data_IF_576675062602
#
_entry.id   IF_576675062602
#
_cell.length_a   1.000
_cell.length_b   1.000
_cell.length_c   1.000
_cell.angle_alpha   90.00
_cell.angle_beta   90.00
_cell.angle_gamma   90.00
#
_symmetry.space_group_name_H-M   'P 1'
#
loop_
_entity.id
_entity.type
_entity.pdbx_description
1 polymer ?
#
# COMPACT_ATOMS: atom_id res chain seq x y z
N UNK A 1 -13.80 -6.07 -15.42
CA UNK A 1 -12.06 -7.07 -16.26
C UNK A 1 -12.42 -8.74 -15.34
N UNK A 2 -11.65 -8.59 -14.57
CA UNK A 2 -11.04 -9.83 -14.49
C UNK A 2 -12.56 -10.92 -14.25
N UNK A 3 -13.24 -10.72 -13.54
CA UNK A 3 -14.26 -11.60 -13.49
C UNK A 3 -15.08 -12.10 -14.90
N UNK A 4 -15.09 -10.91 -15.67
CA UNK A 4 -15.57 -11.13 -17.36
C UNK A 4 -14.65 -12.30 -17.94
N UNK A 5 -13.21 -11.97 -17.60
CA UNK A 5 -12.52 -12.61 -18.65
C UNK A 5 -12.06 -14.24 -18.24
N UNK A 6 -12.23 -14.21 -16.47
CA UNK A 6 -12.42 -16.13 -16.01
C UNK A 6 -13.72 -16.65 -16.72
N UNK A 7 -14.90 -15.85 -16.52
CA UNK A 7 -16.17 -16.74 -17.16
C UNK A 7 -15.50 -16.97 -18.36
N UNK A 8 -15.61 -16.09 -19.45
CA UNK A 8 -14.89 -16.08 -20.85
C UNK A 8 -14.07 -17.69 -21.36
N UNK A 9 -13.19 -17.94 -20.25
CA UNK A 9 -12.01 -18.76 -20.12
C UNK A 9 -12.81 -19.93 -19.30
N UNK A 10 -13.78 -20.34 -19.13
CA UNK A 10 -14.37 -21.54 -18.95
C UNK A 10 -14.83 -21.75 -16.91
N UNK A 11 -14.39 -20.49 -16.46
CA UNK A 11 -14.11 -21.13 -15.35
C UNK A 11 -15.52 -20.49 -14.28
N UNK A 12 -16.15 -20.84 -13.19
CA UNK A 12 -17.12 -21.04 -12.57
C UNK A 12 -16.53 -19.91 -11.74
N UNK A 13 -17.60 -18.88 -11.55
CA UNK A 13 -16.99 -17.12 -10.98
C UNK A 13 -18.27 -17.26 -10.22
N UNK A 14 -17.76 -16.78 -9.25
CA UNK A 14 -18.25 -16.23 -7.99
C UNK A 14 -17.92 -14.87 -7.27
N UNK A 15 -18.26 -13.65 -7.54
CA UNK A 15 -18.22 -11.85 -7.31
C UNK A 15 -17.98 -12.13 -5.75
N UNK A 16 -17.23 -11.52 -5.38
CA UNK A 16 -17.25 -11.15 -4.00
C UNK A 16 -16.75 -9.31 -3.65
N UNK A 17 -17.51 -8.51 -3.11
CA UNK A 17 -17.50 -7.34 -2.99
C UNK A 17 -17.47 -7.31 -1.42
N UNK A 18 -16.03 -6.62 -0.36
CA UNK A 18 -16.32 -5.93 0.70
C UNK A 18 -16.78 -4.68 1.09
N UNK A 19 -17.72 -4.87 1.62
CA UNK A 19 -18.30 -3.29 2.47
C UNK A 19 -17.45 -3.11 3.78
N UNK A 20 -16.69 -1.78 3.69
CA UNK A 20 -15.54 -1.73 4.08
C UNK A 20 -15.74 -0.94 5.24
N UNK A 21 -16.66 0.56 5.08
CA UNK A 21 -17.12 1.11 5.90
C UNK A 21 -18.52 1.75 5.20
N UNK A 22 -19.03 2.82 6.80
CA UNK A 22 -20.70 3.08 6.14
C UNK A 22 -20.78 4.44 5.25
N UNK A 23 -21.29 4.61 4.50
CA UNK A 23 -21.59 5.79 4.06
C UNK A 23 -22.18 6.80 4.38
N UNK A 24 -22.15 7.23 5.61
CA UNK A 24 -22.72 8.31 6.41
C UNK A 24 -22.67 9.33 5.73
N UNK A 25 -22.02 9.73 5.03
CA UNK A 25 -21.50 11.07 4.38
C UNK A 25 -20.97 11.34 2.87
N UNK A 26 -20.88 10.03 2.45
CA UNK A 26 -20.19 10.25 0.68
C UNK A 26 -21.01 11.26 0.17
N UNK A 27 -20.44 12.61 -0.23
CA UNK A 27 -21.14 13.35 -1.07
C UNK A 27 -20.70 12.46 -2.28
N UNK A 28 -21.64 12.90 -3.47
CA UNK A 28 -21.67 12.82 -4.77
C UNK A 28 -20.40 12.42 -5.31
N UNK A 29 -19.07 12.75 -5.42
CA UNK A 29 -18.23 13.53 -5.62
C UNK A 29 -17.02 12.52 -5.43
N UNK A 30 -17.00 12.23 -4.30
CA UNK A 30 -16.27 11.38 -3.57
C UNK A 30 -15.76 10.03 -4.68
N UNK A 31 -15.09 9.61 -5.53
CA UNK A 31 -14.36 8.49 -6.26
C UNK A 31 -13.39 7.42 -5.10
N UNK A 32 -13.73 6.90 -3.96
CA UNK A 32 -14.29 5.76 -2.80
C UNK A 32 -13.83 4.73 -3.51
N UNK A 33 -13.33 3.86 -3.54
CA UNK A 33 -13.57 2.51 -3.29
C UNK A 33 -14.38 1.61 -2.43
N UNK A 34 -15.03 0.29 -2.85
CA UNK A 34 -16.30 0.17 -2.00
C UNK A 34 -17.17 1.32 -1.20
N UNK A 35 -17.50 2.60 -2.14
CA UNK A 35 -18.74 3.16 -1.75
C UNK A 35 -19.98 2.63 -2.45
N UNK A 36 -21.51 2.77 -1.58
CA UNK A 36 -22.86 2.50 -2.09
C UNK A 36 -22.59 2.17 -3.62
N UNK A 37 -21.89 3.01 -4.56
CA UNK A 37 -21.90 3.13 -5.82
C UNK A 37 -20.99 1.75 -6.37
N UNK A 38 -20.32 1.99 -5.62
CA UNK A 38 -18.89 0.90 -6.60
C UNK A 38 -19.89 -0.50 -6.49
N UNK A 39 -20.39 -0.80 -4.93
CA UNK A 39 -20.97 -1.89 -4.85
C UNK A 39 -22.39 -2.48 -5.41
N UNK A 40 -23.07 -1.26 -5.99
CA UNK A 40 -24.26 -1.05 -6.82
C UNK A 40 -23.50 -1.50 -8.70
N UNK A 41 -22.05 -1.31 -8.87
CA UNK A 41 -21.36 -1.38 -9.91
C UNK A 41 -21.25 -3.34 -10.22
N UNK A 42 -20.43 -3.11 -9.22
CA UNK A 42 -20.16 -4.94 -8.85
C UNK A 42 -21.72 -5.44 -8.72
N UNK A 43 -22.83 -5.08 -8.76
CA UNK A 43 -23.71 -5.96 -8.63
C UNK A 43 -24.59 -5.80 -9.86
N UNK A 44 -24.27 -4.72 -10.92
CA UNK A 44 -24.61 -4.33 -12.16
C UNK A 44 -24.36 -5.50 -13.18
N UNK A 45 -22.14 -5.55 -12.99
CA UNK A 45 -21.60 -6.33 -13.85
C UNK A 45 -21.51 -7.61 -13.64
N UNK A 46 -21.66 -8.12 -11.88
CA UNK A 46 -21.89 -9.71 -11.69
C UNK A 46 -23.49 -10.19 -12.55
N UNK A 47 -24.62 -9.48 -12.95
CA UNK A 47 -25.86 -9.58 -13.69
C UNK A 47 -25.64 -9.62 -14.68
N UNK A 48 -24.69 -8.54 -15.38
CA UNK A 48 -24.37 -8.85 -17.11
C UNK A 48 -23.54 -10.38 -17.06
N UNK A 49 -22.83 -10.37 -16.65
CA UNK A 49 -21.84 -11.47 -16.30
C UNK A 49 -22.82 -12.94 -16.38
N UNK A 50 -24.05 -12.71 -15.65
CA UNK A 50 -24.60 -13.41 -14.99
C UNK A 50 -23.46 -14.61 -13.91
N UNK A 51 -23.36 -14.37 -13.08
CA UNK A 51 -22.13 -14.89 -11.70
C UNK A 51 -22.81 -14.38 -10.38
N UNK A 52 -22.93 -15.14 -10.12
CA UNK A 52 -23.18 -14.87 -8.23
C UNK A 52 -22.28 -13.58 -7.88
N UNK A 53 -23.49 -13.17 -6.98
CA UNK A 53 -21.74 -11.96 -6.37
C UNK A 53 -22.65 -11.76 -4.47
N UNK A 54 -21.80 -12.15 -4.32
CA UNK A 54 -22.11 -12.21 -2.27
C UNK A 54 -21.63 -10.60 -2.01
N UNK A 55 -21.96 -10.23 -0.41
CA UNK A 55 -21.51 -8.58 0.11
C UNK A 55 -21.32 -8.89 1.38
N UNK A 56 -19.76 -9.07 1.91
CA UNK A 56 -19.48 -9.25 2.89
C UNK A 56 -18.96 -8.09 3.65
N UNK A 57 -19.54 -8.03 5.06
CA UNK A 57 -19.50 -6.92 5.83
C UNK A 57 -18.29 -6.64 6.56
N UNK A 58 -17.48 -6.15 6.39
CA UNK A 58 -16.30 -6.00 6.95
C UNK A 58 -15.87 -4.70 7.69
N UNK A 59 -17.00 -3.87 8.06
CA UNK A 59 -16.60 -2.31 8.57
C UNK A 59 -16.01 -2.29 10.16
N UNK A 60 -16.09 -3.40 11.07
CA UNK A 60 -15.41 -3.44 12.23
C UNK A 60 -14.51 -3.75 12.38
N UNK A 61 -14.26 -4.74 11.38
CA UNK A 61 -12.63 -5.28 10.88
C UNK A 61 -11.50 -4.22 10.33
N UNK A 62 -12.72 -4.11 9.88
CA UNK A 62 -11.42 -2.91 8.68
C UNK A 62 -10.89 -1.68 9.75
N UNK A 63 -11.98 -1.09 10.46
CA UNK A 63 -11.76 -0.29 11.45
C UNK A 63 -11.18 -1.00 12.28
N UNK A 64 -10.75 -1.56 13.09
CA UNK A 64 -10.10 -1.76 13.97
C UNK A 64 -8.99 -2.08 13.62
N UNK A 65 -8.36 -3.20 11.95
CA UNK A 65 -7.11 -3.30 11.99
C UNK A 65 -6.58 -2.59 10.83
N UNK A 66 -7.49 -1.69 10.08
CA UNK A 66 -6.89 -0.45 9.46
C UNK A 66 -6.90 0.64 9.71
N UNK A 67 -8.29 1.00 10.07
CA UNK A 67 -8.26 2.42 10.37
C UNK A 67 -7.64 2.83 11.92
N UNK A 68 -7.41 1.92 12.76
CA UNK A 68 -7.09 2.19 14.02
C UNK A 68 -5.55 2.41 13.84
N UNK A 69 -4.80 1.12 13.25
CA UNK A 69 -3.85 0.99 12.95
C UNK A 69 -3.06 2.07 12.59
N UNK A 70 -3.56 2.77 11.61
CA UNK A 70 -3.24 3.62 10.75
C UNK A 70 -3.24 5.02 11.24
N UNK A 71 -3.95 5.67 12.20
CA UNK A 71 -4.43 6.72 13.72
C UNK A 71 -3.29 6.17 13.99
N UNK A 72 -3.14 5.02 14.91
CA UNK A 72 -1.94 4.52 15.91
C UNK A 72 -0.26 5.32 15.34
N UNK A 73 -0.48 4.73 13.99
CA UNK A 73 1.01 4.93 13.49
C UNK A 73 1.43 6.49 13.03
N UNK A 74 0.45 7.12 12.76
CA UNK A 74 0.65 8.66 12.76
C UNK A 74 0.63 9.66 14.26
N UNK A 75 -0.08 8.97 15.19
CA UNK A 75 0.36 9.31 16.50
C UNK A 75 1.47 9.09 17.03
N UNK A 76 2.25 7.80 16.23
CA UNK A 76 4.13 7.48 16.79
C UNK A 76 5.05 8.06 15.85
N UNK A 77 4.72 9.10 15.26
CA UNK A 77 5.27 9.95 14.24
C UNK A 77 5.71 9.28 12.72
N UNK A 78 4.97 7.79 12.71
CA UNK A 78 5.17 7.08 11.46
C UNK A 78 4.05 7.76 10.19
N UNK A 79 4.67 6.93 8.86
CA UNK A 79 4.14 7.66 7.99
C UNK A 79 3.21 6.06 7.19
N UNK A 80 2.06 5.67 7.56
CA UNK A 80 1.81 4.18 7.16
C UNK A 80 0.90 3.86 6.31
N UNK A 81 1.30 3.14 5.39
CA UNK A 81 0.69 2.38 4.42
C UNK A 81 -0.37 1.49 4.40
N UNK A 82 -1.90 1.92 4.91
CA UNK A 82 -3.52 1.67 5.05
C UNK A 82 -3.76 0.11 3.78
N UNK A 83 -2.78 0.61 3.08
CA UNK A 83 -3.37 -0.68 1.63
C UNK A 83 -2.58 -2.01 1.73
N UNK A 84 -1.21 -2.01 2.17
CA UNK A 84 -0.80 -3.07 2.77
C UNK A 84 -1.26 -3.53 3.61
N UNK A 85 -1.97 -3.22 4.66
CA UNK A 85 -2.54 -3.83 6.03
C UNK A 85 -3.88 -4.15 5.96
N UNK A 86 -4.23 -3.65 4.89
CA UNK A 86 -5.58 -3.92 4.09
C UNK A 86 -5.54 -5.66 3.44
N UNK A 87 -4.34 -5.12 2.36
CA UNK A 87 -4.40 -6.24 1.53
C UNK A 87 -3.93 -7.31 2.38
N UNK A 88 -2.77 -7.19 3.33
CA UNK A 88 -2.64 -8.51 4.46
C UNK A 88 -3.57 -9.04 5.35
N UNK A 89 -4.58 -8.06 5.68
CA UNK A 89 -5.65 -8.94 7.06
C UNK A 89 -7.11 -9.04 6.48
N UNK A 90 -7.33 -7.83 5.67
CA UNK A 90 -9.05 -7.71 5.17
C UNK A 90 -8.77 -8.98 3.78
N UNK A 91 -7.85 -8.77 2.55
CA UNK A 91 -8.00 -9.60 1.57
C UNK A 91 -7.46 -10.77 1.49
N UNK A 92 -6.26 -11.03 2.11
CA UNK A 92 -5.73 -12.12 1.86
C UNK A 92 -5.25 -13.07 3.25
N UNK A 93 -5.77 -12.45 4.46
CA UNK A 93 -6.39 -13.34 5.33
C UNK A 93 -7.80 -13.83 5.40
N UNK A 94 -8.49 -12.91 5.70
CA UNK A 94 -9.70 -13.34 5.50
C UNK A 94 -10.56 -13.42 4.29
N UNK A 95 -10.50 -12.85 2.99
CA UNK A 95 -11.53 -12.85 2.28
C UNK A 95 -10.55 -14.61 1.49
N UNK A 96 -9.30 -15.17 2.00
CA UNK A 96 -8.97 -16.44 1.81
C UNK A 96 -9.68 -17.33 2.37
N UNK A 97 -9.36 -17.19 3.89
CA UNK A 97 -10.53 -18.39 4.46
C UNK A 97 -12.07 -18.35 4.33
N UNK A 98 -12.54 -17.37 3.51
CA UNK A 98 -13.88 -17.42 3.08
C UNK A 98 -13.86 -17.75 1.27
N UNK A 99 -12.99 -17.83 0.64
CA UNK A 99 -13.02 -18.75 -0.38
C UNK A 99 -12.69 -20.12 0.33
N UNK A 100 -11.97 -20.72 0.72
CA UNK A 100 -11.66 -21.76 1.13
C UNK A 100 -13.03 -22.47 1.63
N UNK A 101 -13.53 -21.38 2.38
CA UNK A 101 -15.28 -22.25 3.05
C UNK A 101 -16.74 -22.38 1.76
N UNK A 102 -15.90 -21.46 0.46
CA UNK A 102 -16.48 -21.79 -0.70
C UNK A 102 -15.85 -22.84 -1.36
N UNK A 103 -15.02 -23.62 -1.43
CA UNK A 103 -14.24 -24.70 -1.98
C UNK A 103 -13.90 -24.28 -3.17
N UNK A 104 -13.19 -23.00 -3.47
CA UNK A 104 -12.69 -22.23 -4.35
C UNK A 104 -11.33 -22.51 -4.69
N UNK A 105 -11.20 -23.08 -6.15
CA UNK A 105 -9.58 -23.22 -6.37
C UNK A 105 -8.70 -22.33 -6.18
N UNK A 106 -9.19 -21.36 -6.18
CA UNK A 106 -8.16 -20.38 -6.10
C UNK A 106 -8.89 -18.80 -5.91
N UNK A 107 -8.20 -17.53 -5.13
CA UNK A 107 -8.90 -16.45 -5.60
C UNK A 107 -8.02 -15.22 -6.23
N UNK A 108 -9.16 -14.72 -7.03
CA UNK A 108 -8.58 -14.28 -7.91
C UNK A 108 -9.15 -12.27 -7.79
N UNK A 109 -7.90 -11.68 -7.93
CA UNK A 109 -7.41 -9.96 -7.90
C UNK A 109 -7.12 -9.07 -9.16
N UNK A 110 -7.70 -8.24 -9.30
CA UNK A 110 -7.41 -7.16 -9.97
C UNK A 110 -6.24 -6.34 -9.89
N UNK A 111 -5.30 -6.98 -9.26
CA UNK A 111 -3.84 -6.00 -8.82
C UNK A 111 -2.82 -6.25 -10.00
N UNK A 112 -2.52 -5.39 -10.28
CA UNK A 112 -1.41 -5.08 -11.92
C UNK A 112 0.00 -5.89 -10.65
N UNK A 113 0.37 -7.22 -10.43
CA UNK A 113 1.01 -7.92 -10.15
C UNK A 113 1.27 -9.38 -11.28
N UNK A 114 2.25 -9.33 -11.82
CA UNK A 114 2.63 -10.44 -12.63
C UNK A 114 3.06 -12.28 -11.48
N UNK A 115 2.07 -13.38 -11.72
CA UNK A 115 2.98 -14.29 -11.03
C UNK A 115 2.88 -15.42 -12.05
N UNK A 116 4.30 -15.80 -11.48
CA UNK A 116 4.76 -17.01 -12.51
C UNK A 116 4.89 -18.79 -11.73
N UNK A 117 4.68 -19.32 -11.77
CA UNK A 117 4.80 -20.65 -11.46
C UNK A 117 6.25 -21.29 -11.47
N UNK A 118 7.17 -21.70 -10.46
CA UNK A 118 8.40 -22.25 -10.49
C UNK A 118 8.70 -22.95 -9.55
N UNK A 119 8.84 -24.20 -10.20
CA UNK A 119 9.49 -25.70 -9.38
C UNK A 119 7.94 -25.90 -8.33
N UNK A 120 6.53 -25.26 -8.46
CA UNK A 120 5.80 -25.59 -7.55
C UNK A 120 5.20 -24.77 -6.81
N UNK A 121 6.12 -23.62 -6.47
CA UNK A 121 5.39 -22.60 -5.51
C UNK A 121 5.65 -20.98 -6.74
N UNK A 122 4.56 -20.46 -6.34
CA UNK A 122 4.01 -18.97 -7.04
C UNK A 122 5.46 -17.94 -6.71
N UNK A 123 6.03 -17.56 -7.70
CA UNK A 123 6.81 -15.76 -7.63
C UNK A 123 6.09 -15.40 -8.02
N UNK A 124 6.30 -13.85 -7.26
CA UNK A 124 5.54 -12.69 -7.74
C UNK A 124 6.25 -11.58 -8.08
N UNK A 125 6.26 -11.14 -9.40
CA UNK A 125 6.74 -10.21 -10.30
C UNK A 125 6.08 -8.87 -10.30
N UNK A 126 7.06 -7.64 -10.56
CA UNK A 126 6.38 -6.39 -10.74
C UNK A 126 5.46 -6.42 -12.13
N UNK A 127 4.30 -5.85 -12.32
CA UNK A 127 3.24 -5.93 -13.55
C UNK A 127 4.20 -5.58 -14.63
N UNK A 128 3.68 -5.93 -15.94
CA UNK A 128 4.20 -5.84 -17.32
C UNK A 128 4.16 -4.05 -17.35
N UNK A 129 2.39 -3.73 -16.94
CA UNK A 129 2.48 -2.02 -16.70
C UNK A 129 3.03 -1.87 -15.56
N UNK A 130 4.39 -0.62 -15.74
CA UNK A 130 5.14 -0.36 -14.84
C UNK A 130 4.87 0.87 -14.16
N UNK A 131 4.21 1.57 -14.37
CA UNK A 131 3.12 2.54 -14.14
C UNK A 131 2.35 2.58 -13.08
N UNK A 132 1.45 1.07 -13.10
CA UNK A 132 0.12 0.45 -12.70
C UNK A 132 0.82 -0.90 -11.62
N UNK A 133 1.96 -0.98 -11.51
CA UNK A 133 2.26 -2.23 -10.80
C UNK A 133 1.77 -1.74 -9.31
N UNK A 134 1.94 -2.85 -8.79
CA UNK A 134 1.41 -3.26 -6.98
C UNK A 134 1.86 -3.94 -6.04
N UNK A 135 3.32 -4.07 -6.80
CA UNK A 135 3.63 -5.34 -6.41
C UNK A 135 4.63 -5.27 -4.57
N UNK A 136 4.74 -3.63 -4.70
CA UNK A 136 4.61 -3.10 -3.57
C UNK A 136 4.24 -3.32 -2.40
N UNK A 137 2.83 -3.14 -2.58
CA UNK A 137 1.52 -3.21 -1.90
C UNK A 137 1.45 -4.75 -1.38
N UNK A 138 2.06 -5.73 -2.14
CA UNK A 138 1.57 -6.90 -2.05
C UNK A 138 2.37 -7.87 -1.42
N UNK A 139 3.93 -7.53 -0.88
CA UNK A 139 5.15 -7.55 -0.36
C UNK A 139 4.85 -8.83 0.90
N UNK A 140 3.78 -8.71 1.33
CA UNK A 140 4.01 -8.98 3.00
C UNK A 140 2.74 -10.40 2.36
N UNK A 141 2.56 -10.73 1.03
CA UNK A 141 1.58 -12.00 1.43
C UNK A 141 2.87 -12.73 1.27
N UNK A 142 2.03 -14.17 2.20
CA UNK A 142 2.77 -15.50 2.64
C UNK A 142 3.08 -16.16 1.05
N UNK A 143 3.55 -17.31 1.20
CA UNK A 143 4.01 -18.34 -0.19
C UNK A 143 2.30 -19.10 -0.08
N UNK A 144 2.05 -19.38 1.10
CA UNK A 144 0.44 -20.28 0.79
C UNK A 144 -0.92 -19.53 0.27
N UNK A 145 -0.40 -17.83 0.57
CA UNK A 145 -1.47 -16.87 0.51
C UNK A 145 -1.32 -16.82 -1.58
N UNK A 146 0.34 -16.54 -1.74
CA UNK A 146 0.42 -16.69 -3.30
C UNK A 146 0.65 -17.62 -4.41
N UNK A 147 0.72 -19.38 -3.66
CA UNK A 147 0.08 -20.11 -4.41
C UNK A 147 -1.10 -19.93 -4.40
N UNK A 148 -2.05 -19.54 -3.92
CA UNK A 148 -3.68 -19.57 -4.24
C UNK A 148 -3.99 -18.26 -4.72
N UNK A 149 -3.71 -17.39 -4.67
CA UNK A 149 -3.82 -16.01 -5.45
C UNK A 149 -3.60 -15.79 -7.01
N UNK A 150 -4.67 -15.03 -7.95
CA UNK A 150 -4.44 -15.19 -9.00
C UNK A 150 -4.73 -14.19 -9.56
N UNK A 151 -3.59 -13.16 -10.24
CA UNK A 151 -3.98 -11.79 -10.98
C UNK A 151 -3.25 -11.50 -12.61
N UNK A 152 -4.50 -12.21 -12.63
CA UNK A 152 -5.12 -11.95 -14.52
C UNK A 152 -4.31 -10.64 -15.37
N UNK A 153 -4.35 -9.19 -15.05
CA UNK A 153 -4.09 -8.05 -15.21
C UNK A 153 -2.74 -8.23 -15.40
N UNK A 154 -1.77 -8.82 -14.57
CA UNK A 154 -0.15 -8.34 -13.87
C UNK A 154 0.68 -8.52 -15.63
N UNK A 155 0.33 -9.57 -16.59
CA UNK A 155 0.38 -9.68 -17.98
C UNK A 155 0.33 -8.51 -19.05
N UNK A 156 -1.15 -7.59 -18.67
CA UNK A 156 -1.49 -6.84 -19.50
C UNK A 156 -1.28 -5.36 -18.80
N UNK A 157 -1.05 -4.38 -20.17
CA UNK A 157 -1.26 -2.84 -20.13
C UNK A 157 -2.94 -2.68 -19.57
N UNK A 158 -2.92 -1.04 -18.63
CA UNK A 158 -4.16 -0.60 -18.55
C UNK A 158 -5.08 -0.16 -19.54
N UNK A 159 -4.34 -0.31 -20.94
CA UNK A 159 -5.16 0.13 -22.43
C UNK A 159 -5.82 -1.16 -22.28
N UNK A 160 -4.82 -2.48 -22.55
CA UNK A 160 -5.43 -3.81 -23.26
C UNK A 160 -6.44 -3.78 -22.09
N UNK A 161 -6.19 -3.96 -20.50
CA UNK A 161 -7.43 -4.26 -19.52
C UNK A 161 -8.96 -2.95 -19.73
N UNK A 162 -8.84 -2.20 -20.46
CA UNK A 162 -10.05 -1.40 -20.74
C UNK A 162 -10.47 -1.68 -21.49
N UNK A 163 -9.81 -1.88 -22.66
CA UNK A 163 -10.14 -2.59 -24.03
C UNK A 163 -11.25 -4.04 -23.75
N UNK A 164 -10.51 -4.71 -22.97
CA UNK A 164 -11.55 -6.40 -22.80
C UNK A 164 -12.65 -5.79 -22.21
N UNK A 165 -12.75 -4.90 -21.27
CA UNK A 165 -13.39 -4.15 -20.35
C UNK A 165 -15.20 -4.00 -21.05
N UNK A 166 -14.13 -3.43 -22.31
CA UNK A 166 -15.61 -2.79 -23.50
C UNK A 166 -15.82 -3.81 -24.40
N UNK A 167 -15.32 -4.69 -24.87
CA UNK A 167 -15.34 -6.24 -25.34
C UNK A 167 -16.17 -6.89 -24.80
N UNK A 168 -16.54 -6.45 -23.23
CA UNK A 168 -16.90 -7.27 -22.35
C UNK A 168 -18.51 -6.17 -22.31
N UNK A 169 -18.49 -5.30 -22.98
CA UNK A 169 -19.75 -3.61 -22.87
C UNK A 169 -20.06 -3.82 -21.68
N UNK A 170 -18.87 -4.13 -20.53
CA UNK A 170 -19.22 -3.23 -19.02
C UNK A 170 -19.04 -2.37 -18.92
N UNK A 171 -20.63 -1.47 -18.64
CA UNK A 171 -20.54 -0.26 -17.64
C UNK A 171 -19.53 0.55 -17.32
N UNK A 172 -18.64 -0.13 -16.44
CA UNK A 172 -17.09 0.00 -15.73
C UNK A 172 -16.32 0.60 -16.76
N UNK A 173 -16.19 0.33 -18.05
CA UNK A 173 -14.80 0.10 -19.14
C UNK A 173 -14.15 1.17 -18.49
N UNK A 174 -14.97 2.70 -18.61
CA UNK A 174 -13.78 4.15 -18.92
C UNK A 174 -13.95 4.71 -17.33
N UNK A 175 -14.42 3.43 -16.42
CA UNK A 175 -14.54 4.33 -14.86
C UNK A 175 -12.65 4.43 -14.22
N UNK A 176 -12.55 6.12 -13.87
CA UNK A 176 -11.41 6.28 -13.49
C UNK A 176 -10.89 5.74 -12.53
N UNK A 177 -9.49 5.65 -11.96
CA UNK A 177 -8.76 4.94 -11.28
C UNK A 177 -8.68 5.30 -9.79
N UNK A 178 -9.24 4.37 -8.38
CA UNK A 178 -9.25 4.99 -7.42
C UNK A 178 -7.57 5.71 -7.26
N UNK A 179 -7.05 7.05 -7.19
CA UNK A 179 -6.23 7.42 -6.55
C UNK A 179 -5.67 7.53 -5.14
N UNK A 180 -6.56 7.27 -4.10
CA UNK A 180 -6.35 8.03 -2.39
C UNK A 180 -6.35 6.53 -1.80
N UNK A 181 -6.30 7.02 -0.46
CA UNK A 181 -6.73 5.80 0.67
C UNK A 181 -7.92 5.97 0.45
N UNK A 182 -8.43 4.42 0.34
CA UNK A 182 -10.24 4.88 0.14
C UNK A 182 -10.90 5.12 1.16
N UNK A 183 -10.59 5.01 2.59
CA UNK A 183 -10.97 6.08 3.64
C UNK A 183 -10.71 7.54 3.63
N UNK A 184 -9.83 8.08 2.80
CA UNK A 184 -9.04 9.22 3.00
C UNK A 184 -9.87 10.09 2.21
N UNK A 185 -11.12 11.09 2.53
CA UNK A 185 -11.52 11.93 1.14
C UNK A 185 -10.10 12.68 0.59
N UNK A 186 -9.96 13.07 -0.29
CA UNK A 186 -9.47 13.97 -1.06
C UNK A 186 -7.81 13.97 -0.30
N UNK A 187 -7.11 13.03 -0.06
CA UNK A 187 -6.00 12.68 0.93
C UNK A 187 -6.05 13.73 1.67
N UNK A 188 -7.21 13.80 2.96
CA UNK A 188 -7.11 14.68 4.08
C UNK A 188 -6.95 13.93 4.84
N UNK A 189 -5.88 12.97 5.01
CA UNK A 189 -6.08 12.29 6.66
C UNK A 189 -6.09 12.76 7.87
N UNK A 190 -5.52 13.99 7.96
CA UNK A 190 -5.40 14.98 9.23
C UNK A 190 -6.38 14.90 9.26
N UNK A 191 -7.67 15.64 8.81
CA UNK A 191 -8.80 15.44 9.38
C UNK A 191 -10.07 14.78 9.66
N UNK A 192 -9.71 13.23 8.46
CA UNK A 192 -9.98 12.13 9.29
C UNK A 192 -9.68 11.71 10.40
N UNK A 193 -8.67 11.52 10.77
CA UNK A 193 -8.07 11.67 11.91
C UNK A 193 -8.60 12.38 13.48
N UNK A 194 -8.42 14.04 13.11
CA UNK A 194 -9.26 14.56 14.33
C UNK A 194 -10.55 14.21 14.60
N UNK A 195 -10.83 13.61 13.50
CA UNK A 195 -12.84 13.49 13.81
C UNK A 195 -12.97 12.26 14.38
N UNK A 196 -11.97 11.03 14.37
CA UNK A 196 -11.88 10.04 14.75
C UNK A 196 -11.24 10.19 16.38
N UNK A 197 -10.33 10.43 16.31
CA UNK A 197 -8.96 10.89 17.68
C UNK A 197 -8.46 12.59 18.19
N UNK A 198 -9.27 13.04 18.29
CA UNK A 198 -9.55 14.74 18.45
C UNK A 198 -8.10 14.84 19.40
N UNK A 199 -8.01 13.80 20.51
CA UNK A 199 -7.16 14.06 21.69
C UNK A 199 -5.28 13.90 21.08
N UNK A 200 -5.50 13.15 19.84
CA UNK A 200 -4.50 12.79 19.25
C UNK A 200 -3.65 14.77 19.18
N UNK A 201 -4.22 15.83 18.92
CA UNK A 201 -3.64 16.77 18.32
C UNK A 201 -3.39 17.57 19.53
N UNK A 202 -1.94 17.54 19.64
CA UNK A 202 -1.33 18.18 20.89
C UNK A 202 -0.53 19.38 20.11
N UNK A 203 -0.16 20.77 20.45
CA UNK A 203 0.59 21.89 19.98
C UNK A 203 2.13 21.27 20.40
N UNK A 204 2.70 21.88 19.58
CA UNK A 204 4.47 20.93 20.33
C UNK A 204 4.75 22.00 19.72
N UNK A 205 6.69 21.99 19.08
CA UNK A 205 7.24 22.79 19.03
C UNK A 205 8.02 22.10 17.46
N UNK A 206 8.27 23.27 16.81
CA UNK A 206 9.27 22.97 15.11
C UNK A 206 10.45 23.65 15.89
N UNK A 207 11.48 22.54 15.98
CA UNK A 207 12.86 22.82 15.82
C UNK A 207 13.37 22.49 14.94
N UNK A 208 14.78 23.38 14.17
CA UNK A 208 16.11 22.65 13.54
C UNK A 208 16.96 22.05 13.62
N UNK A 209 17.61 21.43 13.03
CA UNK A 209 18.65 20.51 13.07
C UNK A 209 19.74 20.59 14.35
N UNK A 210 20.00 22.28 15.14
CA UNK A 210 20.62 22.29 15.88
C UNK A 210 20.32 22.31 17.49
N UNK A 211 18.64 21.66 17.47
CA UNK A 211 17.98 21.76 18.34
C UNK A 211 17.05 23.08 18.59
N UNK A 212 17.44 24.21 18.04
CA UNK A 212 16.57 25.58 18.54
C UNK A 212 15.41 25.36 18.10
N UNK A 213 14.44 25.90 19.11
CA UNK A 213 12.93 26.52 18.92
C UNK A 213 12.84 27.49 17.55
N UNK A 214 11.95 26.96 16.56
CA UNK A 214 12.15 27.87 15.31
C UNK A 214 10.60 28.15 15.60
N UNK A 215 9.23 27.73 15.66
CA UNK A 215 8.27 27.64 15.20
C UNK A 215 7.84 26.52 16.64
N UNK A 216 5.98 27.14 16.03
CA UNK A 216 5.31 26.05 17.08
C UNK A 216 4.00 24.92 15.52
N UNK A 217 3.99 24.20 16.02
CA UNK A 217 2.62 23.45 15.35
C UNK A 217 1.50 23.45 16.40
N UNK A 218 0.33 22.55 15.38
CA UNK A 218 -0.63 22.24 16.31
C UNK A 218 -1.04 20.65 16.27
N UNK A 219 0.23 20.00 15.96
CA UNK A 219 0.20 18.47 16.04
C UNK A 219 0.67 17.87 15.39
N UNK A 220 1.38 16.88 15.50
CA UNK A 220 2.81 15.86 14.64
C UNK A 220 1.70 15.12 13.16
N UNK A 221 0.70 15.12 13.78
CA UNK A 221 -0.32 14.49 12.69
C UNK A 221 0.11 15.21 11.72
N UNK A 222 -0.31 16.22 11.46
CA UNK A 222 -0.07 17.10 10.35
C UNK A 222 1.33 17.09 9.44
N UNK A 223 1.88 16.38 9.90
CA UNK A 223 3.32 16.24 9.04
C UNK A 223 3.95 14.88 8.99
N UNK A 224 4.80 14.38 7.70
CA UNK A 224 5.29 13.34 7.61
C UNK A 224 6.88 13.59 6.70
N UNK A 225 7.62 12.86 6.79
CA UNK A 225 8.90 13.10 6.47
C UNK A 225 9.40 13.40 4.91
N UNK A 226 10.01 14.34 4.69
CA UNK A 226 10.48 15.07 3.33
C UNK A 226 9.17 16.13 3.41
N UNK A 227 8.08 16.32 3.71
CA UNK A 227 7.20 16.88 3.85
C UNK A 227 8.00 18.74 3.41
N UNK A 228 7.52 19.07 2.68
CA UNK A 228 8.22 20.96 2.49
C UNK A 228 7.35 22.04 2.45
N UNK A 229 5.65 21.45 2.39
CA UNK A 229 4.66 22.30 2.17
C UNK A 229 3.77 22.30 3.19
N UNK A 230 3.50 23.81 4.04
CA UNK A 230 2.21 23.52 5.57
C UNK A 230 3.12 23.93 6.14
N UNK A 231 4.41 23.71 6.60
CA UNK A 231 5.52 24.10 8.23
C UNK A 231 5.12 25.42 8.54
N UNK A 232 4.64 26.16 8.07
CA UNK A 232 4.48 27.23 8.57
C UNK A 232 5.58 28.53 8.98
N UNK A 233 6.51 27.91 8.48
CA UNK A 233 7.72 28.82 8.44
C UNK A 233 8.53 29.60 7.65
N UNK A 234 8.91 30.50 7.57
CA UNK A 234 9.38 31.78 6.55
C UNK A 234 11.28 31.54 6.38
N UNK A 235 11.51 30.60 6.03
CA UNK A 235 13.07 31.56 5.75
C UNK A 235 13.35 31.53 4.65
N UNK A 236 14.86 31.87 4.60
CA UNK A 236 15.39 32.21 3.08
C UNK A 236 15.56 30.80 2.13
N UNK A 237 16.01 29.91 3.05
CA UNK A 237 15.77 28.07 1.87
C UNK A 237 14.64 27.47 2.61
N UNK A 238 14.40 26.72 1.72
CA UNK A 238 13.35 25.88 1.93
C UNK A 238 13.23 24.49 3.11
N UNK A 239 12.59 24.46 3.95
CA UNK A 239 12.74 23.72 5.50
C UNK A 239 11.59 22.88 3.98
N UNK A 240 12.65 21.35 4.85
CA UNK A 240 11.96 20.12 5.11
C UNK A 240 11.53 19.35 6.23
N UNK A 241 10.71 18.22 6.35
CA UNK A 241 10.66 17.47 7.77
C UNK A 241 11.60 16.95 7.74
N UNK A 242 12.42 16.94 8.70
CA UNK A 242 13.72 15.56 8.28
C UNK A 242 13.11 14.41 9.50
N UNK A 243 12.68 15.06 10.85
CA UNK A 243 12.14 13.57 11.77
C UNK A 243 10.92 14.36 12.81
N UNK A 244 10.55 13.36 13.43
CA UNK A 244 9.36 13.65 14.05
C UNK A 244 9.29 12.73 15.48
N UNK A 245 9.64 13.62 16.59
CA UNK A 245 9.74 13.02 17.65
C UNK A 245 8.31 13.29 18.37
N UNK A 246 8.07 11.78 17.98
CA UNK A 246 6.71 12.01 18.85
C UNK A 246 6.56 12.10 20.58
N UNK A 247 7.67 11.03 20.88
CA UNK A 247 7.71 11.53 22.63
C UNK A 247 7.69 13.04 23.15
N UNK A 248 8.62 13.62 22.47
CA UNK A 248 8.60 15.35 22.87
C UNK A 248 7.59 15.79 22.16
N UNK A 249 6.77 15.78 21.11
CA UNK A 249 5.60 16.40 20.30
C UNK A 249 6.76 17.75 19.72
N UNK A 250 7.63 17.10 19.01
CA UNK A 250 8.15 18.08 18.53
C UNK A 250 8.64 17.66 16.93
N UNK A 251 8.81 18.29 15.84
CA UNK A 251 8.64 18.38 14.58
C UNK A 251 10.26 18.88 14.11
N UNK A 252 11.19 18.02 13.62
CA UNK A 252 12.60 18.74 13.43
C UNK A 252 12.56 18.46 11.93
N UNK A 253 13.19 19.80 11.21
CA UNK A 253 12.88 20.62 10.22
C UNK A 253 14.67 20.97 9.74
N UNK A 254 14.85 20.42 8.75
CA UNK A 254 16.20 21.05 7.88
C UNK A 254 15.98 21.12 6.79
N UNK A 255 17.34 21.49 6.07
CA UNK A 255 17.65 21.36 4.23
C UNK A 255 16.87 19.86 3.93
N UNK A 256 17.13 20.18 2.46
CA UNK A 256 17.02 18.78 1.53
C UNK A 256 18.29 17.70 1.89
N UNK A 257 19.74 18.02 2.21
CA UNK A 257 20.48 17.58 2.02
C UNK A 257 20.31 16.45 3.78
N UNK A 258 19.95 17.33 4.88
CA UNK A 258 19.45 16.54 5.71
C UNK A 258 18.53 15.43 5.57
N UNK A 259 18.01 15.17 4.60
CA UNK A 259 16.79 14.06 4.21
C UNK A 259 17.68 12.86 3.72
N UNK A 260 19.04 13.00 3.61
CA UNK A 260 20.00 12.49 2.58
C UNK A 260 20.28 10.91 3.59
N UNK A 261 19.88 9.92 3.42
CA UNK A 261 20.33 8.53 4.45
C UNK A 261 20.42 7.72 3.73
N UNK A 262 22.12 6.79 3.62
CA UNK A 262 22.52 5.53 3.39
C UNK A 262 22.32 4.12 4.09
N UNK A 263 21.08 4.47 5.34
CA UNK A 263 20.96 3.35 5.79
C UNK A 263 19.56 3.54 6.32
N UNK A 264 19.50 2.28 6.46
CA UNK A 264 17.78 1.52 6.84
C UNK A 264 17.66 0.64 8.07
N UNK A 265 16.92 1.13 8.85
CA UNK A 265 16.35 -0.43 9.59
C UNK A 265 15.16 -0.68 9.29
N UNK A 266 14.83 -1.84 9.64
CA UNK A 266 13.34 -2.17 9.42
C UNK A 266 13.40 -3.68 10.43
N UNK A 267 12.09 -3.44 10.59
CA UNK A 267 10.96 -4.35 11.24
C UNK A 267 9.98 -5.54 10.55
N UNK A 268 10.08 -6.43 11.35
CA UNK A 268 8.73 -7.47 10.84
C UNK A 268 9.00 -7.68 9.46
N UNK A 269 9.83 -8.35 8.82
CA UNK A 269 10.27 -8.95 7.93
C UNK A 269 9.33 -9.98 7.28
N UNK A 270 9.04 -9.83 5.94
CA UNK A 270 8.30 -11.31 5.20
C UNK A 270 9.06 -11.68 4.18
N UNK A 271 9.62 -12.90 3.81
CA UNK A 271 10.58 -13.16 2.84
C UNK A 271 9.83 -14.63 2.05
N UNK A 272 10.28 -13.83 0.76
CA UNK A 272 9.24 -15.03 -0.40
C UNK A 272 10.28 -15.64 -1.59
N UNK A 273 11.84 -15.63 -0.94
CA UNK A 273 12.84 -16.56 -0.99
C UNK A 273 13.68 -17.18 -0.70
N UNK A 274 14.24 -17.96 -0.86
CA UNK A 274 15.72 -18.72 0.04
C UNK A 274 16.75 -17.17 0.23
N UNK A 275 17.63 -17.75 1.38
CA UNK A 275 18.42 -16.83 2.20
C UNK A 275 19.70 -16.46 0.71
N UNK A 276 19.99 -17.47 -0.17
CA UNK A 276 20.70 -17.21 -0.83
C UNK A 276 20.60 -15.85 -1.83
N UNK A 277 19.83 -15.64 -2.07
CA UNK A 277 19.06 -14.29 -2.73
C UNK A 277 19.64 -13.04 -1.90
N UNK A 278 19.82 -12.92 -1.04
CA UNK A 278 20.42 -11.88 -0.15
C UNK A 278 21.87 -11.85 -0.27
N UNK A 279 22.59 -12.65 -0.66
CA UNK A 279 24.38 -12.75 -0.66
C UNK A 279 24.81 -11.46 -1.27
N UNK A 280 24.31 -11.11 -2.57
CA UNK A 280 24.57 -10.16 -3.37
C UNK A 280 23.80 -8.48 -2.94
N UNK A 281 24.42 -7.90 -3.45
CA UNK A 281 23.09 -6.82 -3.97
C UNK A 281 21.82 -7.17 -4.51
N UNK A 282 20.76 -6.48 -3.69
CA UNK A 282 19.93 -6.52 -4.73
C UNK A 282 18.80 -5.37 -4.91
N UNK A 283 17.91 -5.30 -5.35
CA UNK A 283 17.12 -3.69 -5.45
C UNK A 283 16.04 -3.87 -4.33
N UNK A 284 16.06 -2.26 -3.95
CA UNK A 284 14.84 -2.15 -2.96
C UNK A 284 13.77 -1.32 -3.61
N UNK A 285 12.54 -1.05 -2.85
CA UNK A 285 11.65 0.56 -3.22
C UNK A 285 11.25 0.96 -1.74
N UNK A 286 11.19 2.44 -1.76
CA UNK A 286 10.89 2.60 0.00
C UNK A 286 9.35 3.41 0.15
N UNK A 287 9.08 3.54 -1.14
CA UNK A 287 7.75 3.86 -1.50
C UNK A 287 7.26 3.49 -2.84
N UNK A 288 5.80 3.49 -2.58
CA UNK A 288 5.08 3.14 -3.93
C UNK A 288 5.28 3.70 -5.23
N UNK A 289 5.99 4.69 -5.37
CA UNK A 289 6.41 5.68 -6.56
C UNK A 289 7.99 5.68 -6.72
N UNK A 290 8.53 5.27 -6.12
CA UNK A 290 10.05 5.33 -5.79
C UNK A 290 10.61 4.61 -6.97
N UNK A 291 11.52 4.69 -7.69
CA UNK A 291 12.60 4.16 -8.19
C UNK A 291 12.71 2.86 -7.29
N UNK A 292 13.93 1.68 -8.41
CA UNK A 292 14.11 0.49 -8.11
C UNK A 292 16.01 1.35 -7.06
N UNK A 293 16.18 0.94 -5.77
CA UNK A 293 17.38 1.34 -5.14
C UNK A 293 18.51 -0.15 -5.05
N UNK A 294 19.55 0.17 -5.49
CA UNK A 294 20.81 -0.83 -5.36
C UNK A 294 20.96 -0.95 -3.70
N UNK A 295 21.15 -2.05 -3.54
CA UNK A 295 21.08 -2.32 -1.94
C UNK A 295 22.24 -3.28 -0.82
N UNK A 296 22.65 -3.42 -0.39
CA UNK A 296 23.11 -4.83 0.59
C UNK A 296 21.83 -5.21 1.63
N UNK A 297 21.37 -6.13 2.02
CA UNK A 297 20.55 -6.59 2.76
C UNK A 297 21.49 -7.49 3.93
N UNK A 298 21.28 -7.02 5.20
CA UNK A 298 21.52 -8.10 6.33
C UNK A 298 20.69 -8.45 7.57
N UNK A 299 20.25 -9.23 7.41
CA UNK A 299 18.72 -10.08 7.99
C UNK A 299 19.16 -10.56 8.94
N UNK A 300 18.33 -10.52 10.72
CA UNK A 300 18.87 -10.90 11.89
C UNK A 300 17.29 -11.45 11.97
N UNK A 301 17.03 -12.47 13.72
CA UNK A 301 16.23 -12.79 14.32
C UNK A 301 14.79 -11.26 14.87
N UNK A 302 15.35 -9.98 14.94
CA UNK A 302 14.68 -8.80 15.13
C UNK A 302 14.17 -7.75 14.09
N UNK A 303 14.95 -8.31 13.10
CA UNK A 303 14.55 -7.05 11.94
C UNK A 303 15.78 -6.75 10.73
N UNK A 304 16.67 -6.02 10.23
CA UNK A 304 17.55 -5.98 9.01
C UNK A 304 18.09 -4.66 9.27
N UNK A 305 19.08 -4.55 8.57
CA UNK A 305 19.56 -3.21 8.29
C UNK A 305 19.96 -3.62 6.88
N UNK A 306 20.11 -2.07 5.73
CA UNK A 306 19.60 -1.87 4.86
C UNK A 306 20.79 -0.72 4.27
N UNK A 307 21.80 -1.29 3.70
CA UNK A 307 22.96 -0.09 2.99
C UNK A 307 22.68 0.07 1.56
N UNK A 308 22.64 1.49 1.09
CA UNK A 308 21.96 2.15 -0.08
C UNK A 308 23.40 1.92 -0.68
N UNK A 309 23.60 1.67 -1.85
CA UNK A 309 24.96 2.30 -2.67
C UNK A 309 25.20 4.16 -3.17
N UNK A 310 23.93 4.64 -2.51
CA UNK A 310 23.79 5.96 -3.24
C UNK A 310 22.56 6.39 -2.19
N UNK A 311 23.10 7.95 -1.90
CA UNK A 311 22.23 8.38 -0.76
C UNK A 311 20.59 8.84 -1.54
N UNK A 312 19.46 8.54 -0.49
CA UNK A 312 18.28 8.81 -0.96
C UNK A 312 17.59 9.18 0.02
N UNK A 313 16.45 10.17 -0.30
CA UNK A 313 15.32 11.07 0.19
C UNK A 313 14.12 10.59 0.56
N UNK A 314 13.72 11.39 1.32
CA UNK A 314 12.08 10.84 2.09
C UNK A 314 11.52 9.42 2.54
N UNK A 315 12.74 8.64 3.23
CA UNK A 315 12.80 7.78 3.51
C UNK A 315 11.98 7.59 4.70
N UNK A 316 10.90 7.20 5.15
CA UNK A 316 9.90 7.61 6.50
C UNK A 316 9.63 6.41 7.63
N UNK A 317 9.78 6.10 8.45
CA UNK A 317 9.46 5.01 9.38
C UNK A 317 7.89 4.83 9.27
N UNK A 318 7.37 3.41 9.08
CA UNK A 318 5.90 3.20 8.84
C UNK A 318 5.87 2.85 7.26
N UNK A 319 6.79 3.10 6.43
CA UNK A 319 6.42 3.08 4.78
C UNK A 319 7.04 1.51 4.88
N UNK A 320 7.27 1.05 3.73
CA UNK A 320 7.32 -0.52 3.42
C UNK A 320 9.19 -0.62 3.01
N UNK A 321 9.52 -1.05 2.77
CA UNK A 321 11.18 -1.36 2.16
C UNK A 321 11.06 -2.72 1.40
N UNK A 322 10.96 -2.90 0.10
CA UNK A 322 10.48 -3.99 -0.66
C UNK A 322 11.04 -4.29 -1.37
N UNK A 323 11.89 -5.89 -1.24
CA UNK A 323 13.12 -6.11 -1.99
C UNK A 323 12.44 -7.00 -3.24
N UNK A 324 13.38 -6.65 -4.43
CA UNK A 324 13.47 -7.13 -5.46
C UNK A 324 14.83 -7.66 -5.89
N UNK A 325 15.22 -9.00 -6.92
CA UNK A 325 15.91 -9.45 -7.54
C UNK A 325 15.75 -9.74 -9.18
N UNK A 326 16.28 -8.89 -10.08
CA UNK A 326 16.13 -9.28 -11.48
C UNK A 326 16.76 -10.77 -11.77
N UNK A 327 15.18 -11.36 -12.63
CA UNK A 327 15.92 -12.45 -13.24
C UNK A 327 15.37 -12.65 -14.54
N UNK A 328 15.04 -13.40 -15.21
CA UNK A 328 14.80 -13.74 -17.03
C UNK A 328 13.42 -13.10 -17.29
N UNK A 329 12.68 -13.61 -15.83
CA UNK A 329 10.94 -13.01 -15.89
C UNK A 329 10.56 -11.72 -15.47
N UNK A 330 11.66 -11.02 -14.93
CA UNK A 330 11.45 -9.58 -14.57
C UNK A 330 12.07 -9.57 -13.72
N UNK A 331 11.59 -8.19 -12.12
CA UNK A 331 12.08 -8.27 -11.05
C UNK A 331 10.92 -8.49 -10.14
N UNK A 332 11.03 -9.83 -9.20
CA UNK A 332 11.29 -11.32 -8.97
C UNK A 332 11.14 -9.99 -7.25
N UNK A 333 10.21 -10.30 -6.69
CA UNK A 333 9.49 -9.68 -5.26
C UNK A 333 10.41 -10.66 -4.42
N UNK A 334 10.99 -10.42 -3.56
CA UNK A 334 11.56 -11.71 -3.01
C UNK A 334 11.52 -11.31 -1.07
N UNK A 335 10.89 -10.39 -1.03
CA UNK A 335 10.44 -10.00 0.33
C UNK A 335 10.20 -8.91 0.68
N UNK A 336 10.28 -8.20 2.09
CA UNK A 336 10.18 -6.64 2.54
C UNK A 336 10.24 -6.79 3.48
N UNK A 337 10.06 -5.08 4.55
CA UNK A 337 10.03 -5.34 5.33
C UNK A 337 9.36 -3.48 5.87
N UNK A 338 9.41 -3.28 7.67
CA UNK A 338 8.58 -1.91 7.87
C UNK A 338 9.73 -1.30 8.51
N UNK A 339 9.93 -0.21 7.15
CA UNK A 339 11.21 1.16 7.68
C UNK A 339 11.14 1.85 9.62
N UNK A 340 11.92 1.37 9.96
CA UNK A 340 11.94 1.53 11.58
C UNK A 340 12.98 3.18 11.85
N UNK A 341 12.69 3.88 12.86
CA UNK A 341 14.18 4.15 13.69
C UNK A 341 14.92 3.37 14.12
#
# INVERSE_FOLDING_TARGET
TVAGLMKKNGYNVVGITLKLYNDAKASSKSRQCCAGQDILDAKRVSNQLDIDHKILYYQKKFKEEVIDSFIDSYASGETPIPCIQCNQTVKFRDLYSHAKDLKADALITGHYVKRIENNGNAEMYRAKDIDRDQSYFLFNTNQEQLNYLRFPLGTLEKKETRQIASELKLNVANKPDSQDICFVPNGDYASVIKKLRPKSFKNGNVIDTSGNTIGAHEGIINFTIGQRKGIGIAKAKPLYVVDIDAKKNEIIVGTKEDLSIKKIYIKNINILSSNDDFNESIFIKVRSTGRLIKAKVSLNNLGGEINLEEFETGISPGQACVFYKKNKFGDRVIGGGWISN
#
